data_IF_746998722729
#
_entry.id   IF_746998722729
#
_cell.length_a   1.000
_cell.length_b   1.000
_cell.length_c   1.000
_cell.angle_alpha   90.00
_cell.angle_beta   90.00
_cell.angle_gamma   90.00
#
_symmetry.space_group_name_H-M   'P 1'
#
loop_
_entity.id
_entity.type
_entity.pdbx_description
1 polymer ?
#
# COMPACT_ATOMS: atom_id res chain seq x y z
N UNK A 1 -21.04 5.71 -12.75
CA UNK A 1 -19.86 5.89 -12.73
C UNK A 1 -18.89 7.07 -13.88
N UNK A 2 -18.68 7.75 -13.87
CA UNK A 2 -17.70 8.42 -14.52
C UNK A 2 -16.49 8.21 -15.15
N UNK A 3 -16.65 8.03 -16.47
CA UNK A 3 -15.39 7.06 -17.18
C UNK A 3 -14.24 7.68 -16.02
N UNK A 4 -13.43 6.49 -15.83
CA UNK A 4 -12.28 6.66 -14.64
C UNK A 4 -10.69 6.40 -15.80
N UNK A 5 -11.20 7.52 -17.40
CA UNK A 5 -10.12 7.42 -18.02
C UNK A 5 -8.91 8.68 -17.08
N UNK A 6 -8.05 8.48 -17.03
CA UNK A 6 -6.30 8.76 -16.04
C UNK A 6 -5.64 8.74 -17.20
N UNK A 7 -5.27 10.24 -17.97
CA UNK A 7 -4.05 10.19 -18.77
C UNK A 7 -2.43 9.84 -17.96
N UNK A 8 -2.13 8.45 -18.10
CA UNK A 8 -0.90 7.66 -17.54
C UNK A 8 0.01 8.68 -17.90
N UNK A 9 0.32 9.34 -18.97
CA UNK A 9 1.14 10.14 -19.49
C UNK A 9 1.25 11.50 -19.10
N UNK A 10 0.25 12.18 -18.57
CA UNK A 10 0.30 13.60 -17.76
C UNK A 10 -0.17 13.13 -16.32
N UNK A 11 0.60 12.07 -15.58
CA UNK A 11 0.44 11.88 -14.12
C UNK A 11 1.80 13.14 -13.58
N UNK A 12 1.60 13.68 -12.50
CA UNK A 12 2.33 14.54 -11.77
C UNK A 12 3.63 13.33 -11.52
N UNK A 13 5.20 14.17 -11.53
CA UNK A 13 6.05 13.45 -10.71
C UNK A 13 5.50 12.69 -9.04
N UNK A 14 5.90 11.67 -8.99
CA UNK A 14 6.08 10.96 -8.20
C UNK A 14 7.20 11.07 -6.53
N UNK A 15 8.05 11.72 -7.41
CA UNK A 15 9.64 11.87 -6.85
C UNK A 15 9.43 12.42 -5.26
N UNK A 16 8.74 14.08 -5.28
CA UNK A 16 8.58 15.23 -4.32
C UNK A 16 8.00 14.01 -3.48
N UNK A 17 7.28 13.19 -3.55
CA UNK A 17 5.81 12.80 -2.23
C UNK A 17 7.27 12.17 -1.39
N UNK A 18 7.61 11.04 -2.51
CA UNK A 18 8.96 9.60 -1.63
C UNK A 18 9.73 10.71 -1.16
N UNK A 19 10.25 11.38 -1.64
CA UNK A 19 11.65 12.27 -0.81
C UNK A 19 11.10 12.76 0.41
N UNK A 20 10.05 13.81 -0.03
CA UNK A 20 9.36 14.10 1.71
C UNK A 20 9.27 12.75 2.13
N UNK A 21 8.40 11.56 2.10
CA UNK A 21 8.94 10.42 3.10
C UNK A 21 9.51 9.95 3.79
N UNK A 22 10.51 9.64 2.97
CA UNK A 22 12.36 9.78 2.96
C UNK A 22 12.81 10.35 3.80
N UNK A 23 12.64 11.24 3.98
CA UNK A 23 12.91 12.44 5.19
C UNK A 23 12.37 12.20 6.25
N UNK A 24 11.46 11.92 5.92
CA UNK A 24 10.76 11.82 7.61
C UNK A 24 10.48 10.34 7.89
N UNK A 25 11.67 9.33 7.17
CA UNK A 25 12.13 7.99 7.64
C UNK A 25 11.31 7.08 7.24
N UNK A 26 10.00 7.30 5.93
CA UNK A 26 9.22 6.39 5.57
C UNK A 26 9.97 6.28 4.13
N UNK A 27 9.55 4.68 4.32
CA UNK A 27 9.94 4.43 2.49
C UNK A 27 8.88 3.36 2.01
N UNK A 28 8.30 3.37 0.72
CA UNK A 28 7.59 2.77 -0.21
C UNK A 28 8.02 1.51 -0.81
N UNK A 29 8.10 0.50 -0.24
CA UNK A 29 8.09 -0.61 -1.72
C UNK A 29 7.43 -1.74 -1.49
N UNK A 30 7.43 -3.11 -2.78
CA UNK A 30 6.99 -4.10 -2.43
C UNK A 30 7.51 -4.92 -1.17
N UNK A 31 6.22 -5.62 -0.69
CA UNK A 31 7.09 -6.63 0.69
C UNK A 31 7.44 -7.59 0.05
N UNK A 32 8.83 -7.93 0.95
CA UNK A 32 9.44 -9.29 0.42
C UNK A 32 8.48 -10.59 0.03
N UNK A 33 8.99 -11.45 -0.12
CA UNK A 33 7.79 -12.97 -0.20
C UNK A 33 7.45 -13.39 0.88
N UNK A 34 8.65 -13.53 2.07
CA UNK A 34 8.51 -13.69 3.33
C UNK A 34 7.64 -12.62 4.51
N UNK A 35 7.47 -12.19 4.02
CA UNK A 35 6.92 -10.54 4.76
C UNK A 35 5.36 -10.58 4.86
N UNK A 36 4.96 -11.59 4.22
CA UNK A 36 3.26 -11.67 4.13
C UNK A 36 2.78 -12.19 5.41
N UNK A 37 3.68 -12.65 6.57
CA UNK A 37 2.62 -12.79 8.09
C UNK A 37 2.69 -11.47 8.79
N UNK A 38 3.61 -10.56 8.42
CA UNK A 38 3.95 -8.99 9.45
C UNK A 38 2.88 -8.14 9.07
N UNK A 39 2.65 -8.44 7.47
CA UNK A 39 1.60 -7.54 6.46
C UNK A 39 0.01 -7.95 7.49
N UNK A 40 0.08 -9.16 7.41
CA UNK A 40 -1.00 -9.76 7.92
C UNK A 40 -1.57 -9.64 9.17
N UNK A 41 -0.37 -9.43 9.86
CA UNK A 41 -0.92 -8.67 11.72
C UNK A 41 -0.97 -7.64 11.82
N UNK A 42 -0.22 -6.52 10.93
CA UNK A 42 -0.73 -5.37 10.75
C UNK A 42 -1.91 -4.84 10.53
N UNK A 43 -2.45 -5.73 9.25
CA UNK A 43 -3.81 -5.11 8.93
C UNK A 43 -5.22 -5.89 9.75
N UNK A 44 -4.57 -6.89 10.43
CA UNK A 44 -5.34 -7.70 11.14
C UNK A 44 -5.50 -6.44 12.78
N UNK A 45 -4.29 -5.73 13.22
CA UNK A 45 -4.31 -4.81 14.54
C UNK A 45 -4.86 -3.48 14.18
N UNK A 46 -4.55 -2.66 13.24
CA UNK A 46 -5.18 -1.35 12.24
C UNK A 46 -6.63 -1.68 11.89
N UNK A 47 -6.67 -2.69 11.44
CA UNK A 47 -8.07 -2.56 10.38
C UNK A 47 -9.13 -3.94 10.30
N UNK A 48 -8.77 -4.77 9.91
CA UNK A 48 -9.57 -5.99 10.05
C UNK A 48 -9.05 -7.38 9.17
N UNK A 49 -9.40 -8.50 9.86
CA UNK A 49 -9.33 -9.88 9.51
C UNK A 49 -9.32 -10.11 8.10
N UNK A 50 -10.69 -9.45 7.45
CA UNK A 50 -11.32 -9.65 6.41
C UNK A 50 -10.19 -8.78 5.45
N UNK A 51 -9.84 -7.59 5.50
CA UNK A 51 -8.60 -7.09 4.84
C UNK A 51 -7.47 -7.86 4.57
N UNK A 52 -6.85 -8.77 5.85
CA UNK A 52 -5.89 -9.33 5.85
C UNK A 52 -5.58 -10.48 5.00
N UNK A 53 -7.28 -11.31 5.06
CA UNK A 53 -7.39 -12.37 4.18
C UNK A 53 -7.31 -11.99 2.52
N UNK A 54 -7.68 -10.60 2.35
CA UNK A 54 -7.93 -10.28 0.79
C UNK A 54 -6.92 -9.88 0.89
N UNK A 55 -5.74 -9.06 1.30
CA UNK A 55 -4.47 -8.70 0.96
C UNK A 55 -3.69 -9.63 0.90
N UNK A 56 -3.77 -10.81 1.64
CA UNK A 56 -3.07 -12.13 1.48
C UNK A 56 -2.73 -12.92 0.30
N UNK A 57 -4.02 -12.60 -1.18
CA UNK A 57 -3.57 -12.97 -2.15
C UNK A 57 -2.70 -12.41 -2.84
N UNK A 58 -2.17 -11.01 -2.34
CA UNK A 58 -1.27 -10.20 -3.40
C UNK A 58 -0.23 -10.95 -3.29
N UNK A 59 -0.06 -11.65 -2.47
CA UNK A 59 1.26 -12.84 -2.15
C UNK A 59 1.50 -13.85 -3.50
N UNK A 60 0.35 -14.27 -4.32
CA UNK A 60 0.00 -14.83 -5.15
C UNK A 60 0.66 -14.58 -6.57
N UNK A 61 0.80 -13.33 -6.39
CA UNK A 61 1.41 -13.16 -8.03
C UNK A 61 2.75 -12.65 -7.71
N UNK A 62 3.20 -12.36 -9.28
CA UNK A 62 4.68 -12.13 -9.15
C UNK A 62 4.53 -10.81 -10.25
N UNK A 63 5.59 -9.99 -10.16
CA UNK A 63 5.46 -9.22 -8.28
C UNK A 63 4.10 -9.73 -8.10
N UNK A 64 4.61 -9.43 -6.61
CA UNK A 64 3.68 -9.41 -5.18
C UNK A 64 2.41 -7.88 -5.60
N UNK A 65 1.96 -8.04 -5.62
CA UNK A 65 0.80 -6.89 -6.15
C UNK A 65 0.04 -6.25 -4.66
N UNK A 66 1.26 -5.86 -4.07
CA UNK A 66 1.28 -4.69 -2.93
C UNK A 66 2.03 -4.25 -2.63
N UNK A 67 1.77 -2.83 -2.09
CA UNK A 67 3.33 -2.04 -1.71
C UNK A 67 2.84 -1.72 0.04
N UNK A 68 4.11 -1.70 0.71
CA UNK A 68 3.90 -1.21 2.06
C UNK A 68 4.55 -0.07 2.12
N UNK A 69 4.38 0.86 3.10
CA UNK A 69 4.75 1.91 3.84
C UNK A 69 5.75 1.62 4.89
N UNK A 70 6.68 1.73 5.15
CA UNK A 70 7.77 1.32 5.87
C UNK A 70 8.56 2.21 7.21
N UNK A 71 8.33 2.36 8.10
CA UNK A 71 9.15 3.30 9.16
C UNK A 71 9.93 2.09 9.97
N UNK A 72 11.33 2.43 9.33
CA UNK A 72 12.58 0.95 9.50
C UNK A 72 11.86 -0.22 9.14
N UNK A 73 12.05 -1.00 10.42
CA UNK A 73 11.39 -2.13 9.87
C UNK A 73 9.64 -2.24 9.86
N UNK A 74 9.00 -1.29 10.65
CA UNK A 74 7.49 -1.07 11.07
C UNK A 74 6.91 -0.92 9.62
N UNK A 75 5.76 -1.58 9.43
CA UNK A 75 4.78 -1.38 8.31
C UNK A 75 3.80 0.00 9.13
N UNK A 76 3.48 0.78 8.04
CA UNK A 76 2.55 2.06 8.90
C UNK A 76 1.78 2.19 7.98
N UNK A 77 1.31 1.23 6.71
CA UNK A 77 0.64 1.47 5.51
C UNK A 77 0.58 0.15 4.90
N UNK A 78 -0.24 0.26 3.56
CA UNK A 78 -0.35 -0.65 2.78
C UNK A 78 -1.52 -0.19 1.82
N UNK A 79 -1.23 -1.15 0.75
CA UNK A 79 -2.06 -0.76 -0.41
C UNK A 79 -1.84 -1.95 -1.39
N UNK A 80 -3.03 -2.73 -1.70
CA UNK A 80 -2.91 -3.89 -2.75
C UNK A 80 -3.81 -3.89 -3.80
N UNK A 81 -3.67 -4.24 -4.61
CA UNK A 81 -4.46 -4.40 -6.05
C UNK A 81 -4.89 -5.71 -6.24
N UNK A 82 -5.53 -6.29 -7.56
CA UNK A 82 -5.81 -7.74 -8.23
C UNK A 82 -6.26 -8.47 -7.21
N UNK A 83 -6.56 -8.01 -5.50
CA UNK A 83 -6.49 -9.22 -4.72
C UNK A 83 -7.95 -9.70 -4.18
N UNK A 84 -9.04 -8.65 -4.67
CA UNK A 84 -10.43 -8.98 -4.50
C UNK A 84 -10.90 -9.61 -5.90
N UNK A 85 -10.62 -8.75 -6.72
CA UNK A 85 -11.16 -8.94 -8.17
C UNK A 85 -10.19 -8.39 -9.37
N UNK A 86 -9.46 -9.21 -10.59
CA UNK A 86 -8.76 -8.73 -11.19
C UNK A 86 -9.42 -7.02 -11.58
N UNK A 87 -8.27 -6.40 -11.70
CA UNK A 87 -8.42 -4.72 -12.44
C UNK A 87 -8.70 -3.93 -11.24
N UNK A 88 -9.09 -4.86 -9.81
CA UNK A 88 -9.68 -3.80 -8.82
C UNK A 88 -8.22 -3.53 -7.31
N UNK A 89 -8.78 -2.06 -7.11
CA UNK A 89 -7.40 -1.33 -6.14
C UNK A 89 -8.33 -1.23 -4.93
N UNK A 90 -7.75 -2.00 -4.25
CA UNK A 90 -8.00 -2.15 -2.67
C UNK A 90 -7.71 -3.71 -2.32
N UNK A 91 -7.52 -3.89 -0.93
CA UNK A 91 -7.98 -2.71 0.44
C UNK A 91 -6.41 -2.16 0.04
N UNK A 92 -6.79 -0.96 1.26
CA UNK A 92 -5.49 0.17 1.17
C UNK A 92 -5.73 0.74 2.79
N UNK A 93 -4.57 0.97 3.68
CA UNK A 93 -4.65 1.45 4.93
C UNK A 93 -3.37 2.74 5.49
N UNK A 94 -3.90 2.90 6.05
CA UNK A 94 -2.51 3.70 6.64
C UNK A 94 -2.62 3.85 8.62
N UNK A 95 -1.60 3.19 9.21
CA UNK A 95 -2.00 3.21 10.66
C UNK A 95 -2.52 4.94 10.66
N UNK A 96 -3.48 4.83 11.85
CA UNK A 96 -4.18 6.05 12.54
C UNK A 96 -3.25 7.10 12.86
N UNK A 97 -1.99 7.17 13.49
CA UNK A 97 -0.80 7.73 13.99
C UNK A 97 0.23 8.51 13.03
N UNK A 98 -0.34 8.17 11.43
CA UNK A 98 0.45 8.21 10.55
C UNK A 98 -0.33 8.87 9.20
N UNK A 99 -1.43 9.56 10.06
CA UNK A 99 -2.57 9.50 8.25
C UNK A 99 -1.73 11.56 8.61
N UNK A 100 -2.24 11.93 7.55
CA UNK A 100 -2.34 13.38 7.42
C UNK A 100 -0.56 13.40 6.88
N UNK A 101 0.33 12.77 6.71
CA UNK A 101 1.71 12.72 6.47
C UNK A 101 1.76 12.32 4.83
N UNK A 102 0.98 12.28 4.24
CA UNK A 102 1.29 11.82 2.73
C UNK A 102 0.89 10.78 2.53
N UNK A 103 1.16 10.04 3.17
CA UNK A 103 1.54 8.30 2.74
C UNK A 103 0.79 7.54 1.50
N UNK A 104 -0.52 8.08 2.19
CA UNK A 104 -1.90 7.53 1.40
C UNK A 104 -2.05 7.84 0.41
N UNK A 105 -1.39 9.04 -0.27
CA UNK A 105 -1.16 9.41 -1.61
C UNK A 105 0.20 8.84 -2.05
N UNK A 106 1.07 8.33 -1.50
CA UNK A 106 2.41 7.83 -2.18
C UNK A 106 1.84 6.03 -2.43
N UNK A 107 0.85 5.90 -1.57
CA UNK A 107 0.59 4.19 -2.07
C UNK A 107 -0.66 3.99 -3.31
N UNK A 108 -0.95 4.95 -3.42
CA UNK A 108 -2.35 5.48 -4.78
C UNK A 108 -1.89 5.99 -5.53
#
# INVERSE_FOLDING_TARGET
>A
MPDMLVSLVKLPPIEPILEKLRGEGITIRRPDPWGQRALRNFITSEFSEGWADETSVAFSHRPVTCFVAMEGERIVGFAAYECTRRGYFGPMGVAEGYRGRGIGKALF
#
